data_IF_604746963563
#
_entry.id   IF_604746963563
#
_cell.length_a   1.000
_cell.length_b   1.000
_cell.length_c   1.000
_cell.angle_alpha   90.00
_cell.angle_beta   90.00
_cell.angle_gamma   90.00
#
_symmetry.space_group_name_H-M   'P 1'
#
loop_
_entity.id
_entity.type
_entity.pdbx_description
1 polymer ?
#
# COMPACT_ATOMS: atom_id res chain seq x y z
N UNK A 1 -9.71 26.46 -5.15
CA UNK A 1 -8.82 26.91 -5.92
C UNK A 1 -7.65 25.99 -5.59
N UNK A 2 -7.00 25.09 -4.95
CA UNK A 2 -5.65 24.50 -4.58
C UNK A 2 -6.10 23.49 -5.37
N UNK A 3 -7.17 22.96 -5.63
CA UNK A 3 -7.14 21.39 -6.55
C UNK A 3 -7.86 21.02 -7.78
N UNK A 4 -7.61 22.65 -8.30
CA UNK A 4 -7.64 22.98 -9.86
C UNK A 4 -5.74 22.83 -10.32
N UNK A 5 -4.98 22.94 -9.46
CA UNK A 5 -3.79 23.11 -9.95
C UNK A 5 -3.28 21.77 -9.79
N UNK A 6 -3.82 20.70 -9.21
CA UNK A 6 -3.57 19.63 -8.92
C UNK A 6 -4.13 18.21 -10.50
N UNK A 7 -4.84 18.63 -11.14
CA UNK A 7 -5.17 18.05 -12.39
C UNK A 7 -4.70 17.89 -13.47
N UNK A 8 -4.15 16.79 -13.46
CA UNK A 8 -3.42 15.82 -14.35
C UNK A 8 -1.80 16.03 -14.00
N UNK A 9 -1.12 16.33 -12.68
CA UNK A 9 -0.40 16.63 -11.98
C UNK A 9 0.25 15.49 -12.03
N UNK A 10 1.83 14.95 -12.27
CA UNK A 10 2.35 13.97 -11.61
C UNK A 10 2.57 13.06 -10.38
N UNK A 11 2.29 11.98 -9.73
CA UNK A 11 2.36 12.36 -8.64
C UNK A 11 3.85 11.00 -8.25
N UNK A 12 4.66 11.70 -7.78
CA UNK A 12 6.06 10.83 -7.91
C UNK A 12 6.09 9.80 -6.53
N UNK A 13 6.14 9.02 -6.84
CA UNK A 13 6.15 7.98 -5.45
C UNK A 13 7.52 7.28 -4.98
N UNK A 14 7.65 7.28 -3.88
CA UNK A 14 9.02 6.89 -2.71
C UNK A 14 8.22 6.18 -1.36
N UNK A 15 8.09 5.54 -0.74
CA UNK A 15 7.25 4.99 0.28
C UNK A 15 7.30 3.01 0.73
N UNK A 16 7.19 3.58 1.87
CA UNK A 16 7.27 1.50 1.96
C UNK A 16 6.14 1.45 2.23
N UNK A 17 4.98 2.26 2.15
CA UNK A 17 3.39 1.80 2.01
C UNK A 17 2.58 2.34 3.38
N UNK A 18 2.08 1.44 3.89
CA UNK A 18 0.88 2.38 5.06
C UNK A 18 -0.59 1.82 5.14
N UNK A 19 -0.87 2.47 5.42
CA UNK A 19 -2.53 1.69 5.83
C UNK A 19 -3.80 1.65 4.64
N UNK A 20 -4.33 0.72 4.15
CA UNK A 20 -5.12 0.01 3.51
C UNK A 20 -6.16 1.12 3.36
N UNK A 21 -6.76 1.75 4.10
CA UNK A 21 -8.46 2.90 4.24
C UNK A 21 -7.24 4.02 3.64
N UNK A 22 -6.13 4.49 3.61
CA UNK A 22 -5.51 5.48 3.10
C UNK A 22 -5.10 5.79 1.95
N UNK A 23 -4.59 4.40 1.77
CA UNK A 23 -3.91 4.33 0.36
C UNK A 23 -5.22 4.13 -0.79
N UNK A 24 -6.31 3.45 -0.42
CA UNK A 24 -7.73 3.50 -1.30
C UNK A 24 -8.36 5.11 -1.07
N UNK A 25 -8.16 5.68 -0.30
CA UNK A 25 -9.38 7.06 0.09
C UNK A 25 -8.01 7.94 -0.59
N UNK A 26 -6.70 7.93 -0.68
CA UNK A 26 -5.78 8.74 -1.47
C UNK A 26 -6.14 8.41 -3.19
N UNK A 27 -6.13 7.57 -3.30
CA UNK A 27 -5.95 6.59 -5.05
C UNK A 27 -6.83 7.17 -5.33
N UNK A 28 -8.42 7.33 -4.86
CA UNK A 28 -9.70 7.96 -5.26
C UNK A 28 -9.18 9.03 -5.60
N UNK A 29 -8.92 9.67 -5.20
CA UNK A 29 -8.45 11.08 -5.04
C UNK A 29 -7.51 11.64 -6.38
N UNK A 30 -6.31 10.36 -6.26
CA UNK A 30 -5.51 10.72 -7.35
C UNK A 30 -6.48 10.32 -8.45
N UNK A 31 -6.89 9.37 -8.26
CA UNK A 31 -7.90 9.10 -9.79
C UNK A 31 -8.68 10.06 -10.60
N UNK A 32 -9.23 10.39 -9.62
CA UNK A 32 -10.39 11.84 -9.83
C UNK A 32 -9.92 12.88 -10.22
N UNK A 33 -8.57 13.58 -9.92
CA UNK A 33 -7.94 14.46 -10.50
C UNK A 33 -7.17 14.06 -12.24
N UNK A 34 -7.33 12.98 -12.40
CA UNK A 34 -6.26 12.70 -13.39
C UNK A 34 -5.14 12.67 -13.32
N UNK A 35 -4.49 12.33 -12.38
CA UNK A 35 -3.00 12.39 -11.82
C UNK A 35 -2.68 10.91 -12.34
N UNK A 36 -1.30 11.83 -12.92
CA UNK A 36 -0.06 10.90 -13.86
C UNK A 36 0.38 10.24 -12.29
N UNK A 37 1.47 8.85 -12.37
CA UNK A 37 2.20 8.51 -11.24
C UNK A 37 3.29 7.95 -11.57
N UNK A 38 4.11 7.82 -11.34
CA UNK A 38 5.42 7.47 -11.12
C UNK A 38 6.04 6.84 -9.75
N UNK A 39 6.97 6.13 -9.80
CA UNK A 39 8.30 5.68 -8.51
C UNK A 39 9.56 6.44 -9.06
N UNK A 40 9.62 7.21 -7.87
CA UNK A 40 11.02 8.19 -7.84
C UNK A 40 11.21 9.11 -6.23
N UNK A 41 12.52 9.64 -6.35
CA UNK A 41 12.53 10.62 -5.42
C UNK A 41 13.06 11.98 -6.17
N UNK A 42 11.96 13.21 -5.55
CA UNK A 42 12.17 14.38 -5.62
C UNK A 42 13.05 15.19 -5.03
N UNK A 43 13.66 15.60 -5.87
CA UNK A 43 15.12 16.52 -5.17
C UNK A 43 14.55 17.86 -5.94
N UNK A 44 14.68 18.84 -5.18
CA UNK A 44 14.81 20.09 -5.39
C UNK A 44 15.89 20.91 -5.48
N UNK A 45 16.14 21.36 -6.94
CA UNK A 45 17.85 22.50 -6.58
C UNK A 45 17.41 23.24 -6.74
N UNK A 46 17.78 24.28 -5.11
CA UNK A 46 17.98 25.95 -5.53
C UNK A 46 18.72 26.18 -6.70
N UNK A 47 18.29 26.96 -7.57
CA UNK A 47 19.40 27.76 -8.47
C UNK A 47 18.78 29.14 -8.43
N UNK A 48 19.91 30.00 -8.33
CA UNK A 48 19.84 31.54 -8.68
C UNK A 48 18.76 31.75 -10.00
N UNK A 49 18.14 31.01 -10.83
CA UNK A 49 17.25 31.10 -11.77
C UNK A 49 15.90 30.42 -11.33
N UNK A 50 16.14 30.52 -10.14
CA UNK A 50 14.62 29.90 -9.56
C UNK A 50 14.71 27.72 -9.23
N UNK A 51 13.45 27.49 -8.32
CA UNK A 51 13.92 26.26 -7.90
C UNK A 51 13.41 24.85 -8.80
N UNK A 52 14.32 24.31 -9.15
CA UNK A 52 14.55 23.48 -10.15
C UNK A 52 13.91 21.39 -9.48
N UNK A 53 12.93 21.55 -9.90
CA UNK A 53 12.41 19.78 -9.41
C UNK A 53 13.23 18.90 -10.20
N UNK A 54 13.97 17.63 -9.72
CA UNK A 54 14.57 16.87 -10.37
C UNK A 54 14.51 15.30 -9.91
N UNK A 55 13.78 14.36 -10.52
CA UNK A 55 13.21 12.57 -10.32
C UNK A 55 14.36 12.02 -10.25
N UNK A 56 15.00 11.49 -8.92
CA UNK A 56 15.92 10.25 -9.60
C UNK A 56 15.28 9.15 -9.70
N UNK A 57 15.41 7.96 -10.17
CA UNK A 57 14.13 7.04 -10.68
C UNK A 57 14.66 5.80 -9.67
N UNK A 58 15.70 5.99 -8.92
CA UNK A 58 16.37 4.40 -7.89
C UNK A 58 15.45 5.11 -6.92
N UNK A 59 14.11 3.92 -6.54
CA UNK A 59 13.46 4.53 -5.42
C UNK A 59 12.48 3.40 -4.83
N UNK A 60 11.88 3.45 -3.84
CA UNK A 60 10.82 2.17 -3.57
C UNK A 60 9.79 2.86 -3.77
N UNK A 61 8.72 1.33 -4.28
CA UNK A 61 7.25 1.90 -3.70
C UNK A 61 6.63 -0.08 -3.30
N UNK A 62 6.75 0.27 -2.09
CA UNK A 62 6.57 -1.24 -1.61
C UNK A 62 5.51 -1.27 -0.77
N UNK A 63 4.63 -2.38 -0.78
CA UNK A 63 3.42 -2.70 0.46
C UNK A 63 2.32 -1.58 -0.79
N UNK A 64 1.10 -0.66 0.17
CA UNK A 64 0.15 0.05 0.37
C UNK A 64 0.88 1.21 -0.98
N UNK A 65 1.87 1.45 -1.13
CA UNK A 65 2.34 2.61 -2.45
C UNK A 65 2.32 1.84 -3.53
N UNK A 66 2.24 0.54 -3.85
CA UNK A 66 2.33 -0.14 -5.24
C UNK A 66 0.46 0.15 -5.63
N UNK A 67 -0.22 0.00 -4.60
CA UNK A 67 -1.66 0.17 -5.26
C UNK A 67 -2.09 1.90 -4.68
N UNK A 68 -1.09 3.14 -4.36
CA UNK A 68 -0.92 4.39 -5.06
C UNK A 68 -0.73 4.88 -6.37
N UNK A 69 0.38 3.89 -7.03
CA UNK A 69 0.90 3.91 -8.21
C UNK A 69 -0.33 3.01 -9.14
N UNK A 70 -1.10 2.03 -8.83
CA UNK A 70 -1.98 2.17 -9.52
C UNK A 70 -2.88 3.23 -9.72
N UNK A 71 -3.20 3.66 -9.20
CA UNK A 71 -3.91 5.03 -9.23
C UNK A 71 -3.96 5.81 -9.89
N UNK A 72 -2.55 6.36 -10.86
CA UNK A 72 -2.66 7.20 -11.94
C UNK A 72 -3.38 6.60 -12.97
N UNK A 73 -3.78 7.40 -14.25
CA UNK A 73 -4.39 7.51 -15.31
C UNK A 73 -3.31 6.75 -16.53
N UNK A 74 -2.10 7.33 -16.14
CA UNK A 74 -1.28 6.74 -16.51
C UNK A 74 0.10 6.39 -15.88
N UNK A 75 0.54 5.40 -16.31
CA UNK A 75 1.50 4.78 -15.12
C UNK A 75 3.20 4.45 -15.36
N UNK A 76 3.79 4.92 -15.13
CA UNK A 76 5.55 4.45 -15.41
C UNK A 76 6.31 4.29 -14.28
N UNK A 77 7.04 3.03 -14.67
CA UNK A 77 7.88 2.59 -13.11
C UNK A 77 9.09 2.32 -14.60
N UNK A 78 10.16 3.27 -13.51
CA UNK A 78 11.50 3.29 -13.77
C UNK A 78 12.41 2.06 -13.81
N UNK A 79 12.95 1.84 -14.58
CA UNK A 79 14.01 0.46 -14.36
C UNK A 79 14.84 0.27 -13.26
N UNK A 80 15.39 1.41 -12.64
CA UNK A 80 15.98 1.33 -11.75
C UNK A 80 15.19 1.54 -10.27
N UNK A 81 13.61 1.62 -10.31
CA UNK A 81 12.64 1.88 -9.30
C UNK A 81 12.47 0.15 -8.86
N UNK A 82 12.17 -0.25 -7.93
CA UNK A 82 11.89 -1.14 -6.64
C UNK A 82 10.41 -1.15 -6.26
N UNK A 83 9.77 -1.96 -7.15
CA UNK A 83 8.33 -2.17 -6.99
C UNK A 83 7.64 -3.59 -6.42
N UNK A 84 7.57 -3.74 -4.73
CA UNK A 84 7.50 -4.89 -4.00
C UNK A 84 6.39 -4.83 -3.17
N UNK A 85 5.73 -6.11 -3.13
CA UNK A 85 4.50 -6.39 -2.81
C UNK A 85 4.63 -7.40 -1.30
N UNK A 86 3.70 -7.40 -0.65
CA UNK A 86 3.34 -8.39 0.60
C UNK A 86 1.61 -8.49 0.70
N UNK A 87 1.86 -9.38 1.54
CA UNK A 87 0.16 -9.67 2.01
C UNK A 87 -0.18 -8.93 3.03
N UNK A 88 -1.24 -8.08 3.53
CA UNK A 88 -1.90 -7.30 4.13
C UNK A 88 -1.80 -8.21 5.63
N UNK A 89 -1.79 -7.37 6.36
CA UNK A 89 -1.99 -7.52 8.01
C UNK A 89 -2.13 -6.82 9.03
N UNK A 90 -2.38 -7.10 10.09
CA UNK A 90 -2.82 -6.18 11.13
C UNK A 90 -1.83 -5.66 11.58
N UNK A 91 -1.97 -4.59 11.52
CA UNK A 91 -0.22 -3.44 11.58
C UNK A 91 0.47 -3.23 13.05
N UNK A 92 -0.36 -3.82 13.89
CA UNK A 92 0.10 -3.79 15.59
C UNK A 92 0.52 -4.95 15.99
N UNK A 93 0.56 -5.88 14.79
CA UNK A 93 1.55 -7.25 14.66
C UNK A 93 2.34 -7.22 14.21
N UNK A 94 3.11 -5.99 13.35
CA UNK A 94 4.22 -6.21 12.46
C UNK A 94 5.43 -6.75 13.18
N UNK A 95 5.52 -6.43 14.62
CA UNK A 95 6.88 -6.99 14.79
C UNK A 95 7.30 -8.83 15.27
N UNK A 96 6.08 -9.03 15.74
CA UNK A 96 6.06 -10.71 15.29
C UNK A 96 4.85 -11.63 14.47
N UNK A 97 4.82 -11.23 13.34
CA UNK A 97 3.80 -11.29 12.27
C UNK A 97 3.58 -12.91 12.43
N UNK A 98 4.55 -14.03 12.61
CA UNK A 98 4.11 -15.49 12.95
C UNK A 98 3.99 -15.37 13.98
N UNK A 99 4.44 -15.55 15.06
CA UNK A 99 3.87 -15.69 16.25
C UNK A 99 2.65 -14.86 16.98
N UNK A 100 2.46 -14.16 16.30
CA UNK A 100 0.77 -13.40 16.87
C UNK A 100 -0.45 -14.25 16.57
N UNK A 101 -0.77 -14.34 17.65
CA UNK A 101 -2.09 -14.73 17.83
C UNK A 101 -3.75 -13.77 17.50
N UNK A 102 -4.07 -14.42 16.32
CA UNK A 102 -5.12 -13.23 15.63
C UNK A 102 -6.53 -14.39 16.07
N UNK A 103 -7.92 -13.68 16.38
CA UNK A 103 -9.04 -13.25 16.87
C UNK A 103 -9.59 -13.80 15.38
N UNK A 104 -11.14 -14.25 15.66
CA UNK A 104 -11.79 -14.10 14.44
C UNK A 104 -12.51 -12.71 14.33
N UNK A 105 -12.31 -11.93 15.07
CA UNK A 105 -12.33 -10.61 14.39
C UNK A 105 -11.68 -9.84 13.96
N UNK A 106 -10.05 -10.37 14.03
CA UNK A 106 -8.99 -9.45 13.48
C UNK A 106 -8.86 -10.45 11.62
N UNK A 107 -9.39 -12.07 12.16
CA UNK A 107 -9.07 -12.35 10.65
C UNK A 107 -10.33 -11.23 9.61
N UNK A 108 -11.62 -11.72 10.38
CA UNK A 108 -13.05 -10.59 9.69
C UNK A 108 -12.27 -9.57 9.07
N UNK A 109 -11.41 -8.51 9.65
CA UNK A 109 -10.82 -7.29 9.29
C UNK A 109 -9.88 -7.27 8.50
N UNK A 110 -8.84 -8.54 8.29
CA UNK A 110 -8.04 -8.66 7.49
C UNK A 110 -9.58 -8.80 5.95
N UNK A 111 -10.42 -9.73 5.83
CA UNK A 111 -10.45 -10.58 4.67
C UNK A 111 -11.80 -9.11 4.26
N UNK A 112 -12.01 -8.57 5.05
CA UNK A 112 -12.78 -7.41 4.65
C UNK A 112 -11.59 -6.43 3.90
N UNK A 113 -10.57 -5.64 4.48
CA UNK A 113 -10.06 -5.28 3.70
C UNK A 113 -8.87 -5.51 2.25
N UNK A 114 -8.94 -7.11 2.26
CA UNK A 114 -8.71 -8.03 1.06
C UNK A 114 -9.40 -7.70 -0.01
N UNK A 115 -11.25 -7.43 0.30
CA UNK A 115 -12.64 -7.26 -0.19
C UNK A 115 -12.44 -5.81 -0.94
N UNK A 116 -12.37 -5.06 -0.04
CA UNK A 116 -11.98 -3.72 -0.62
C UNK A 116 -10.85 -3.20 -1.38
N UNK A 117 -9.60 -4.06 -1.42
CA UNK A 117 -8.48 -3.30 -2.08
C UNK A 117 -8.92 -4.34 -3.27
N UNK A 118 -9.52 -5.27 -3.03
CA UNK A 118 -9.70 -6.58 -4.76
C UNK A 118 -10.49 -5.38 -5.26
N UNK A 119 -11.52 -4.58 -5.19
CA UNK A 119 -13.02 -3.94 -5.67
C UNK A 119 -11.84 -2.69 -5.83
N UNK A 120 -11.04 -1.88 -5.42
CA UNK A 120 -9.91 -0.67 -5.38
C UNK A 120 -9.39 -1.13 -6.79
N UNK A 121 -8.41 -2.53 -6.81
CA UNK A 121 -7.38 -3.16 -8.07
C UNK A 121 -8.86 -2.60 -9.37
N UNK A 122 -9.81 -3.65 -9.36
CA UNK A 122 -10.38 -3.49 -10.55
C UNK A 122 -11.38 -2.04 -10.72
N UNK A 123 -11.43 -1.25 -10.14
CA UNK A 123 -11.36 0.26 -10.44
C UNK A 123 -10.40 1.03 -10.37
N UNK A 124 -9.50 0.87 -10.14
CA UNK A 124 -8.23 1.26 -10.59
C UNK A 124 -7.40 1.03 -11.79
N UNK A 125 -8.25 0.20 -12.60
CA UNK A 125 -7.92 -1.05 -14.01
C UNK A 125 -6.80 -1.71 -13.79
N UNK A 126 -6.06 -2.16 -12.60
CA UNK A 126 -5.49 -3.10 -12.12
C UNK A 126 -6.24 -4.44 -12.49
N UNK A 127 -5.21 -5.53 -12.55
CA UNK A 127 -5.60 -6.78 -12.77
C UNK A 127 -5.37 -7.46 -11.54
N UNK A 128 -6.10 -9.00 -11.39
CA UNK A 128 -6.58 -9.78 -10.42
C UNK A 128 -5.09 -10.40 -9.82
N UNK A 129 -4.13 -10.35 -10.51
CA UNK A 129 -2.72 -10.43 -10.59
C UNK A 129 -2.08 -10.00 -9.61
N UNK A 130 -1.75 -8.81 -9.65
CA UNK A 130 -1.47 -7.93 -8.56
C UNK A 130 -2.33 -8.41 -7.14
N UNK A 131 -3.32 -8.86 -6.49
CA UNK A 131 -3.72 -9.44 -5.63
C UNK A 131 -3.26 -10.53 -5.51
N UNK A 132 -3.46 -11.67 -6.32
CA UNK A 132 -2.55 -12.68 -6.07
C UNK A 132 -1.27 -12.78 -6.00
N UNK A 133 -0.50 -12.21 -6.28
CA UNK A 133 1.14 -11.73 -5.96
C UNK A 133 1.44 -11.44 -4.50
N UNK A 134 0.47 -10.06 -4.37
CA UNK A 134 0.63 -10.05 -2.91
C UNK A 134 -0.03 -10.57 -1.92
N UNK A 135 -1.08 -11.58 -1.98
CA UNK A 135 -1.76 -12.25 -0.87
C UNK A 135 -0.44 -13.74 -1.23
N UNK A 136 0.56 -13.96 -2.05
CA UNK A 136 1.28 -15.22 -2.11
C UNK A 136 2.37 -14.87 -1.40
N UNK A 137 2.61 -13.64 -0.76
CA UNK A 137 4.44 -13.42 0.30
C UNK A 137 3.41 -12.82 1.86
N UNK A 138 3.57 -14.07 2.34
CA UNK A 138 3.76 -13.60 3.68
C UNK A 138 4.04 -12.91 4.30
N UNK A 139 3.47 -11.69 5.15
CA UNK A 139 4.21 -10.88 6.10
C UNK A 139 5.48 -10.94 7.00
N UNK A 140 5.49 -12.26 7.33
CA UNK A 140 7.00 -12.55 8.33
C UNK A 140 7.91 -12.87 6.81
N UNK A 141 7.78 -13.38 5.49
CA UNK A 141 9.04 -13.07 4.52
C UNK A 141 9.46 -11.86 3.77
N UNK A 142 10.35 -11.57 2.88
CA UNK A 142 11.17 -10.84 2.33
C UNK A 142 9.74 -10.20 1.23
N UNK A 143 9.69 -8.96 1.05
CA UNK A 143 8.74 -8.59 0.07
C UNK A 143 9.24 -9.11 -1.44
N UNK A 144 8.40 -9.45 -2.23
CA UNK A 144 8.33 -10.03 -3.30
C UNK A 144 8.60 -8.74 -4.62
N UNK A 145 9.66 -8.30 -5.03
CA UNK A 145 10.12 -7.55 -6.11
C UNK A 145 9.13 -8.18 -7.73
N UNK A 146 8.41 -7.18 -7.79
CA UNK A 146 7.91 -7.15 -8.90
C UNK A 146 8.77 -7.15 -9.79
N UNK A 147 8.85 -7.88 -11.23
CA UNK A 147 9.88 -8.26 -12.58
C UNK A 147 8.89 -6.97 -13.75
N UNK A 148 9.36 -6.78 -14.57
CA UNK A 148 9.28 -6.16 -15.64
C UNK A 148 7.85 -6.46 -15.89
N UNK A 149 7.98 -7.96 -16.30
CA UNK A 149 6.61 -8.82 -17.29
C UNK A 149 5.33 -8.64 -15.97
N UNK A 150 5.72 -8.88 -14.61
CA UNK A 150 4.93 -8.92 -13.41
C UNK A 150 4.33 -7.17 -13.76
N UNK A 151 4.96 -6.28 -13.28
CA UNK A 151 4.51 -4.95 -13.17
C UNK A 151 3.45 -4.45 -15.07
N UNK A 152 3.90 -5.19 -16.10
CA UNK A 152 2.77 -5.31 -16.88
C UNK A 152 1.60 -5.95 -16.83
N UNK A 153 1.69 -7.15 -16.20
CA UNK A 153 0.81 -8.57 -16.70
C UNK A 153 -0.19 -7.68 -15.19
N UNK A 154 0.14 -7.15 -14.34
CA UNK A 154 -0.86 -6.33 -12.94
C UNK A 154 -1.49 -5.36 -13.44
N UNK A 155 -0.58 -4.81 -14.81
CA UNK A 155 -1.51 -3.68 -15.53
C UNK A 155 -0.59 -2.13 -14.66
N UNK A 156 0.18 -2.54 -13.78
CA UNK A 156 1.26 -1.27 -12.76
C UNK A 156 1.77 -0.45 -13.84
N UNK A 157 2.22 -0.67 -14.98
CA UNK A 157 2.30 0.06 -16.15
C UNK A 157 1.60 0.39 -17.47
N UNK A 158 1.37 1.51 -17.22
CA UNK A 158 0.68 1.81 -18.90
C UNK A 158 1.42 2.23 -20.26
N UNK A 159 3.12 2.77 -19.65
CA UNK A 159 3.81 3.54 -20.73
C UNK A 159 5.21 3.21 -20.56
N UNK A 160 5.55 2.85 -21.24
CA UNK A 160 7.18 2.92 -21.57
C UNK A 160 8.00 3.72 -21.67
N UNK A 161 7.16 4.98 -21.72
CA UNK A 161 7.57 6.19 -22.16
C UNK A 161 7.71 7.24 -20.68
N UNK A 162 8.77 7.63 -20.45
CA UNK A 162 8.88 8.66 -19.11
C UNK A 162 8.26 10.20 -19.42
N UNK A 163 8.46 10.55 -20.67
CA UNK A 163 7.90 11.74 -21.11
C UNK A 163 6.25 11.83 -21.20
N UNK A 164 5.51 10.59 -21.05
CA UNK A 164 3.80 10.40 -20.92
C UNK A 164 3.31 10.77 -19.22
N UNK A 165 4.91 10.83 -18.16
CA UNK A 165 3.91 11.01 -17.21
C UNK A 165 5.01 12.32 -16.39
N UNK A 166 6.45 12.66 -17.13
CA UNK A 166 7.13 13.50 -16.73
C UNK A 166 7.61 14.20 -17.85
N UNK A 167 6.30 15.26 -18.24
CA UNK A 167 6.59 16.32 -19.13
C UNK A 167 7.85 16.77 -19.17
N UNK A 168 8.52 16.63 -20.33
CA UNK A 168 9.96 17.98 -20.35
C UNK A 168 9.60 19.10 -20.56
N UNK A 169 9.77 20.01 -19.10
CA UNK A 169 9.82 21.24 -18.99
C UNK A 169 11.14 21.77 -20.32
N UNK A 170 10.69 22.52 -21.35
CA UNK A 170 12.25 23.13 -22.00
C UNK A 170 12.90 23.59 -20.84
N UNK A 171 14.18 22.64 -21.10
CA UNK A 171 15.49 22.29 -20.43
C UNK A 171 15.78 21.33 -19.78
N UNK A 172 16.25 20.48 -20.56
CA UNK A 172 17.10 19.42 -19.64
C UNK A 172 16.94 18.83 -18.35
N UNK A 173 16.25 18.30 -18.02
CA UNK A 173 16.64 17.37 -16.35
C UNK A 173 17.48 16.67 -17.16
N UNK A 174 18.69 16.61 -16.52
CA UNK A 174 19.79 15.34 -16.16
C UNK A 174 18.93 14.33 -15.73
N UNK A 175 19.36 13.07 -15.98
CA UNK A 175 18.58 12.00 -15.42
C UNK A 175 20.12 12.16 -14.70
N UNK A 176 20.53 12.32 -13.42
CA UNK A 176 21.21 12.11 -12.83
C UNK A 176 21.55 10.72 -12.17
N UNK A 177 22.73 9.95 -12.98
CA UNK A 177 23.25 8.48 -12.99
C UNK A 177 24.11 8.96 -10.86
N UNK A 178 23.15 9.19 -10.34
CA UNK A 178 23.92 9.11 -8.53
C UNK A 178 23.79 7.83 -8.02
N UNK A 179 24.48 7.12 -8.01
CA UNK A 179 25.08 6.29 -6.99
C UNK A 179 24.82 6.92 -5.69
N UNK A 180 23.75 7.46 -4.99
CA UNK A 180 23.63 7.34 -3.26
C UNK A 180 24.34 6.41 -3.03
N UNK A 181 25.30 6.62 -2.33
CA UNK A 181 25.83 5.79 -1.19
C UNK A 181 24.83 5.24 -0.01
N UNK A 182 24.85 3.73 -0.02
CA UNK A 182 24.15 3.06 1.19
C UNK A 182 24.33 3.46 2.71
N UNK A 183 23.68 4.67 2.94
CA UNK A 183 23.70 5.43 4.47
C UNK A 183 22.30 5.61 4.67
N UNK A 184 21.72 4.70 6.01
CA UNK A 184 20.85 5.03 6.66
C UNK A 184 19.28 5.66 6.12
N UNK A 185 18.58 4.43 5.55
CA UNK A 185 17.26 4.66 4.80
C UNK A 185 16.53 3.95 5.97
N UNK A 186 16.83 3.75 7.22
CA UNK A 186 15.89 3.03 8.13
C UNK A 186 15.83 4.42 9.15
N UNK A 187 14.79 4.97 8.50
CA UNK A 187 14.05 6.06 9.50
C UNK A 187 12.55 5.43 9.58
N UNK A 188 12.33 4.17 10.32
CA UNK A 188 11.03 3.99 10.96
C UNK A 188 10.29 4.91 11.26
N UNK A 189 9.80 5.03 10.35
CA UNK A 189 7.98 5.89 11.00
C UNK A 189 7.97 5.34 11.92
N UNK A 190 8.51 5.81 13.05
CA UNK A 190 7.95 5.94 14.31
C UNK A 190 6.40 6.75 14.55
N UNK A 191 5.61 6.39 14.49
CA UNK A 191 4.33 6.74 14.98
C UNK A 191 4.35 7.85 15.77
N UNK A 192 5.03 9.34 15.50
CA UNK A 192 4.31 10.32 16.40
C UNK A 192 3.20 10.02 17.19
N UNK A 193 2.95 9.87 18.39
CA UNK A 193 2.13 9.68 19.36
C UNK A 193 0.77 10.78 19.35
N UNK A 194 -0.15 10.79 18.11
CA UNK A 194 -1.27 11.44 18.29
C UNK A 194 -1.67 11.23 19.92
N UNK A 195 -1.90 11.94 20.63
CA UNK A 195 -2.22 11.81 22.21
C UNK A 195 -3.42 11.70 22.41
N UNK A 196 -3.73 10.08 22.62
CA UNK A 196 -5.07 9.71 23.40
C UNK A 196 -5.40 10.93 23.94
N UNK A 197 -7.09 10.98 23.81
CA UNK A 197 -7.92 11.11 24.75
C UNK A 197 -7.88 10.39 25.69
N UNK A 198 -7.65 10.87 27.08
CA UNK A 198 -7.85 10.09 28.17
C UNK A 198 -9.06 9.08 28.59
N UNK A 199 -9.29 8.08 28.12
CA UNK A 199 -10.41 7.35 28.60
C UNK A 199 -11.24 7.32 30.02
N UNK A 200 -11.97 7.56 30.57
CA UNK A 200 -12.44 7.55 31.17
C UNK A 200 -12.62 6.35 31.94
N UNK A 201 -12.42 5.90 33.17
CA UNK A 201 -12.36 5.04 34.17
C UNK A 201 -13.82 4.39 34.02
N UNK A 202 -13.62 3.02 33.34
CA UNK A 202 -14.89 2.04 32.91
C UNK A 202 -15.11 1.43 34.78
N UNK A 203 -16.11 1.79 35.23
CA UNK A 203 -16.42 1.01 36.56
C UNK A 203 -16.99 -0.55 36.52
N UNK A 204 -16.11 -1.27 36.89
CA UNK A 204 -16.26 -2.83 37.19
C UNK A 204 -17.60 -3.26 37.54
N UNK A 205 -18.29 -3.61 36.39
CA UNK A 205 -19.82 -3.95 36.93
C UNK A 205 -19.68 -5.44 36.64
N UNK A 206 -20.53 -6.59 37.55
CA UNK A 206 -20.08 -7.90 38.37
C UNK A 206 -20.57 -8.70 36.93
N UNK A 207 -19.94 -9.57 37.19
CA UNK A 207 -20.01 -10.96 36.21
C UNK A 207 -20.88 -12.05 37.12
N UNK A 208 -21.78 -12.02 35.48
CA UNK A 208 -23.38 -13.10 36.28
C UNK A 208 -22.85 -14.00 35.41
N UNK A 209 -22.62 -15.37 36.34
CA UNK A 209 -22.07 -16.48 35.52
C UNK A 209 -23.44 -17.33 36.16
N UNK A 210 -24.29 -17.41 34.51
CA UNK A 210 -25.44 -19.04 34.48
C UNK A 210 -24.47 -19.98 33.80
N UNK A 211 -25.18 -21.21 35.06
CA UNK A 211 -24.30 -22.54 34.60
C UNK A 211 -25.35 -23.26 33.30
N UNK A 212 -24.60 -22.85 32.46
CA UNK A 212 -25.43 -24.38 31.24
C UNK A 212 -25.63 -25.69 32.02
N UNK A 213 -26.82 -25.70 31.86
CA UNK A 213 -27.21 -27.26 31.96
C UNK A 213 -26.91 -28.47 31.00
N UNK A 214 -26.44 -29.33 31.19
CA UNK A 214 -25.90 -30.77 30.26
C UNK A 214 -26.72 -30.95 29.11
N UNK A 215 -26.66 -31.00 27.62
CA UNK A 215 -27.19 -31.55 26.56
C UNK A 215 -26.74 -33.41 26.72
N UNK A 216 -27.88 -33.81 26.55
CA UNK A 216 -27.88 -35.66 26.67
C UNK A 216 -27.55 -35.79 24.93
N UNK A 217 -27.04 -36.48 25.04
CA UNK A 217 -26.63 -37.41 23.80
C UNK A 217 -27.73 -37.96 22.81
N UNK A 218 -27.49 -38.54 21.66
CA UNK A 218 -28.80 -38.78 20.70
C UNK A 218 -28.26 -40.05 21.11
N UNK A 219 -29.71 -41.29 20.66
CA UNK A 219 -29.43 -42.61 20.85
C UNK A 219 -29.04 -42.62 19.62
N UNK A 220 -28.22 -44.46 19.33
CA UNK A 220 -27.60 -45.32 18.07
C UNK A 220 -28.79 -45.50 17.48
N UNK A 221 -28.74 -44.83 15.78
CA UNK A 221 -29.31 -45.54 14.78
C UNK A 221 -28.97 -47.13 14.66
N UNK A 222 -30.15 -47.97 14.24
CA UNK A 222 -30.06 -49.59 14.11
C UNK A 222 -30.30 -49.52 12.45
N UNK A 223 -29.79 -50.44 12.22
CA UNK A 223 -29.64 -50.89 10.67
C UNK A 223 -30.35 -51.86 10.31
N UNK A 224 -31.01 -51.28 9.12
CA UNK A 224 -32.73 -51.52 9.00
C UNK A 224 -32.06 -52.93 7.76
N UNK A 225 -32.95 -54.37 8.02
CA UNK A 225 -32.93 -55.36 7.21
C UNK A 225 -33.49 -55.37 5.90
#
# INVERSE_FOLDING_TARGET
ARSRQLNGATIVLDSSGGSVNDAIALGRRFRGLGALTTVGTSVVNQAAQGDRASVLPDAYCESMCVFLLLSGKTRYVPPAAHVRVHQIWMGDRADDAKAASYTAQDLMIVERDIGRLAKYTFDMGGAGELLSLALSVPPWEDLHELSAAELRLTNLVTTDAVADVLPRQDNSIPVADAKLKNGDRFVSSAMEGEAQPQAAKATKTAEVVVPIAGTSAPPPVQPAQ
#
